data_IF_325966405651
#
_entry.id   IF_325966405651
#
_cell.length_a   1.000
_cell.length_b   1.000
_cell.length_c   1.000
_cell.angle_alpha   90.00
_cell.angle_beta   90.00
_cell.angle_gamma   90.00
#
_symmetry.space_group_name_H-M   'P 1'
#
loop_
_entity.id
_entity.type
_entity.pdbx_description
1 polymer ?
#
# COMPACT_ATOMS: atom_id res chain seq x y z
N UNK A 1 9.00 4.86 25.97
CA UNK A 1 9.78 4.88 25.17
C UNK A 1 9.23 4.48 23.97
N UNK A 2 8.84 5.21 22.99
CA UNK A 2 8.06 4.17 21.46
C UNK A 2 9.11 3.90 20.56
N UNK A 3 9.08 2.38 20.10
CA UNK A 3 9.68 2.01 19.07
C UNK A 3 9.34 2.55 17.67
N UNK A 4 9.97 3.05 16.52
CA UNK A 4 9.57 2.74 15.39
C UNK A 4 9.76 1.76 14.88
N UNK A 5 9.21 0.90 13.98
CA UNK A 5 9.78 -0.60 13.60
C UNK A 5 8.82 -0.26 12.01
N UNK A 6 9.49 -0.38 10.78
CA UNK A 6 9.61 -0.49 10.10
C UNK A 6 9.27 -1.82 9.03
N UNK A 7 7.66 -1.87 8.16
CA UNK A 7 7.24 -3.07 7.76
C UNK A 7 7.28 -2.88 6.09
N UNK A 8 7.60 -3.88 5.37
CA UNK A 8 7.58 -3.60 3.64
C UNK A 8 5.99 -4.77 3.30
N UNK A 9 5.76 -3.98 2.51
CA UNK A 9 4.58 -4.83 1.81
C UNK A 9 4.78 -4.85 0.58
N UNK A 10 4.55 -6.11 -0.67
CA UNK A 10 4.75 -6.10 -1.62
C UNK A 10 3.38 -6.08 -2.27
N UNK A 11 3.05 -5.18 -3.13
CA UNK A 11 1.39 -5.38 -4.04
C UNK A 11 1.95 -5.65 -5.36
N UNK A 12 1.21 -6.98 -6.19
CA UNK A 12 1.40 -6.89 -7.36
C UNK A 12 0.30 -5.94 -7.77
N UNK A 13 0.48 -5.53 -8.81
CA UNK A 13 0.15 -4.88 -10.05
C UNK A 13 -0.03 -5.27 -11.28
N UNK A 14 -0.87 -4.83 -12.10
CA UNK A 14 -1.03 -5.38 -13.54
C UNK A 14 -0.51 -4.90 -14.49
N UNK A 15 -0.35 -3.54 -14.42
CA UNK A 15 0.11 -2.45 -15.49
C UNK A 15 0.20 -0.95 -14.43
N UNK A 16 0.92 -0.30 -15.36
CA UNK A 16 1.24 0.86 -14.51
C UNK A 16 0.56 1.97 -14.33
N UNK A 17 -0.60 1.61 -14.39
CA UNK A 17 -2.06 2.92 -14.50
C UNK A 17 -2.69 1.97 -12.69
N UNK A 18 -1.92 0.66 -12.35
CA UNK A 18 -2.69 0.33 -11.21
C UNK A 18 -1.53 0.78 -10.20
N UNK A 19 -0.28 0.64 -10.83
CA UNK A 19 0.59 1.09 -9.45
C UNK A 19 0.40 2.70 -9.20
N UNK A 20 -0.13 3.49 -10.23
CA UNK A 20 0.11 4.87 -10.43
C UNK A 20 -1.11 5.30 -9.09
N UNK A 21 -2.45 4.57 -9.51
CA UNK A 21 -3.27 4.35 -8.65
C UNK A 21 -3.44 4.45 -7.42
N UNK A 22 -3.05 3.60 -7.07
CA UNK A 22 -2.10 2.68 -5.76
C UNK A 22 -1.49 3.86 -5.07
N UNK A 23 -0.31 4.32 -5.85
CA UNK A 23 0.51 5.10 -4.94
C UNK A 23 -0.55 6.46 -4.55
N UNK A 24 -1.07 7.49 -5.56
CA UNK A 24 -2.15 8.12 -5.43
C UNK A 24 -2.62 8.01 -3.89
N UNK A 25 -3.08 6.89 -4.00
CA UNK A 25 -4.37 6.36 -3.08
C UNK A 25 -3.64 6.37 -1.65
N UNK A 26 -2.41 5.79 -1.44
CA UNK A 26 -1.35 6.11 -0.12
C UNK A 26 -0.87 7.11 0.08
N UNK A 27 -0.68 8.12 -0.93
CA UNK A 27 -0.39 9.75 -0.59
C UNK A 27 -1.73 10.40 0.44
N UNK A 28 -2.63 10.03 0.39
CA UNK A 28 -3.78 10.19 0.81
C UNK A 28 -3.90 9.61 2.40
N UNK A 29 -3.12 8.67 2.60
CA UNK A 29 -3.06 8.62 4.16
C UNK A 29 -2.43 9.44 5.11
N UNK A 30 -2.18 9.50 6.03
CA UNK A 30 -1.82 10.34 6.68
C UNK A 30 -1.01 9.57 7.67
N UNK A 31 0.46 9.20 6.88
CA UNK A 31 1.16 8.02 7.75
C UNK A 31 2.60 7.99 6.67
N UNK A 32 3.74 7.52 7.73
CA UNK A 32 5.03 8.12 7.28
C UNK A 32 5.09 6.46 6.01
N UNK A 33 5.21 6.71 5.03
CA UNK A 33 4.69 5.79 3.97
C UNK A 33 5.75 5.90 2.67
N UNK A 34 6.25 4.76 2.21
CA UNK A 34 7.03 5.30 1.25
C UNK A 34 6.83 4.08 -0.14
N UNK A 35 6.60 4.66 -0.95
CA UNK A 35 6.27 3.82 -2.29
C UNK A 35 6.87 3.54 -3.23
N UNK A 36 7.52 2.33 -3.33
CA UNK A 36 8.51 2.05 -4.95
C UNK A 36 7.84 1.46 -5.78
N UNK A 37 7.50 2.09 -6.98
CA UNK A 37 7.01 1.34 -7.66
C UNK A 37 7.86 0.49 -8.80
N UNK A 38 7.76 -0.46 -8.91
CA UNK A 38 8.59 -1.81 -9.68
C UNK A 38 7.94 -2.28 -10.77
N UNK A 39 8.44 -2.93 -11.89
CA UNK A 39 7.44 -3.75 -12.80
C UNK A 39 6.88 -4.50 -11.96
N UNK A 40 5.21 -4.62 -12.30
CA UNK A 40 4.78 -5.61 -11.99
C UNK A 40 4.37 -5.46 -10.44
N UNK A 41 5.20 -4.81 -9.31
CA UNK A 41 5.16 -4.68 -7.88
C UNK A 41 5.46 -3.17 -8.00
N UNK A 42 4.73 -2.88 -6.39
CA UNK A 42 5.04 -1.80 -5.82
C UNK A 42 5.48 -2.06 -4.07
N UNK A 43 6.16 -2.09 -3.78
CA UNK A 43 6.82 -2.15 -2.61
C UNK A 43 6.31 -0.37 -1.60
N UNK A 44 5.70 -0.98 -0.38
CA UNK A 44 5.37 -0.10 0.36
C UNK A 44 6.17 -0.36 1.53
N UNK A 45 6.63 0.85 2.10
CA UNK A 45 7.86 0.94 3.46
C UNK A 45 6.44 1.71 3.90
N UNK A 46 6.24 1.10 5.76
CA UNK A 46 5.74 1.85 6.56
C UNK A 46 6.24 1.64 7.97
N UNK A 47 6.16 3.45 8.09
CA UNK A 47 7.02 3.47 9.83
C UNK A 47 5.87 3.98 10.43
N UNK A 48 6.29 3.19 11.71
CA UNK A 48 5.49 3.98 13.04
C UNK A 48 5.37 2.93 14.38
N UNK A 49 4.02 3.21 14.69
CA UNK A 49 4.18 2.20 16.56
C UNK A 49 3.93 0.81 15.71
N UNK A 50 3.73 -0.57 16.40
CA UNK A 50 3.26 -1.67 16.02
C UNK A 50 1.71 -1.69 15.54
N UNK A 51 0.95 -0.97 16.30
CA UNK A 51 -0.40 -0.41 16.04
C UNK A 51 -0.91 0.28 14.25
N UNK A 52 0.00 1.35 14.59
CA UNK A 52 0.19 2.20 13.24
C UNK A 52 -0.17 0.91 12.23
N UNK A 53 1.16 0.41 12.17
CA UNK A 53 1.69 0.02 10.95
C UNK A 53 0.60 -1.46 10.60
N UNK A 54 0.34 -2.11 11.76
CA UNK A 54 -0.38 -3.10 11.80
C UNK A 54 -2.29 -2.51 11.08
N UNK A 55 -2.78 -1.23 11.37
CA UNK A 55 -3.98 -0.60 10.79
C UNK A 55 -3.43 -0.25 9.61
N UNK A 56 -2.86 0.61 9.47
CA UNK A 56 -2.34 0.80 7.88
C UNK A 56 -2.26 -0.11 7.12
N UNK A 57 -1.15 -1.45 7.10
CA UNK A 57 -1.06 -2.40 6.57
C UNK A 57 -2.30 -2.93 6.00
N UNK A 58 -3.45 -3.23 7.00
CA UNK A 58 -5.20 -3.71 6.44
C UNK A 58 -5.81 -2.76 5.34
N UNK A 59 -5.14 -1.45 6.04
CA UNK A 59 -6.20 -0.45 4.85
C UNK A 59 -5.47 -0.55 3.57
N UNK A 60 -4.07 -0.34 3.68
CA UNK A 60 -3.42 -0.72 2.32
C UNK A 60 -3.71 -2.19 1.72
N UNK A 61 -3.91 -3.17 2.16
CA UNK A 61 -4.04 -4.50 1.62
C UNK A 61 -5.89 -4.45 1.29
N UNK A 62 -6.76 -3.68 2.16
CA UNK A 62 -8.03 -3.70 1.54
C UNK A 62 -7.80 -2.57 0.05
N UNK A 63 -7.00 -1.81 0.03
CA UNK A 63 -7.23 -0.64 -1.18
C UNK A 63 -6.11 -1.71 -2.31
N UNK A 64 -5.43 -1.96 -2.44
CA UNK A 64 -4.39 -3.02 -3.29
C UNK A 64 -5.82 -3.86 -3.40
N UNK A 65 -6.61 -4.56 -3.04
CA UNK A 65 -7.63 -5.78 -3.19
C UNK A 65 -8.59 -5.06 -3.83
N UNK A 66 -8.91 -4.01 -3.85
CA UNK A 66 -10.06 -3.23 -4.21
C UNK A 66 -9.93 -3.08 -5.69
N UNK A 67 -8.45 -2.33 -5.45
CA UNK A 67 -8.32 -2.34 -7.32
C UNK A 67 -7.84 -3.49 -8.03
N UNK A 68 -7.69 -4.57 -7.44
CA UNK A 68 -7.60 -5.74 -8.10
C UNK A 68 -8.31 -6.71 -8.63
N UNK A 69 -9.73 -6.21 -7.56
CA UNK A 69 -11.27 -7.23 -8.11
C UNK A 69 -11.48 -5.92 -8.80
N UNK A 70 -11.48 -6.19 -10.21
CA UNK A 70 -12.23 -5.94 -11.37
C UNK A 70 -13.52 -5.84 -11.62
N UNK A 71 -13.83 -4.96 -11.31
CA UNK A 71 -15.88 -5.46 -11.30
C UNK A 71 -16.11 -6.10 -12.67
N UNK A 72 -16.47 -6.37 -13.08
CA UNK A 72 -16.38 -6.94 -14.35
C UNK A 72 -17.47 -7.10 -14.71
N UNK A 73 -17.52 -7.19 -14.57
CA UNK A 73 -18.27 -6.70 -15.07
C UNK A 73 -19.13 -7.04 -15.66
N UNK A 74 -19.59 -7.54 -15.57
CA UNK A 74 -19.95 -7.49 -15.87
C UNK A 74 -20.58 -8.34 -16.63
#
# INVERSE_FOLDING_TARGET
MTSRIKRTLSVKVANTGQAVELMRMLGELDADIIAESRPGVVKIRIYGSKDEIRDLARKILAVADAQQKSPKKI
#
